data_IF_296659530138
#
_entry.id   IF_296659530138
#
_cell.length_a   1.000
_cell.length_b   1.000
_cell.length_c   1.000
_cell.angle_alpha   90.00
_cell.angle_beta   90.00
_cell.angle_gamma   90.00
#
_symmetry.space_group_name_H-M   'P 1'
#
loop_
_entity.id
_entity.type
_entity.pdbx_description
1 polymer ?
#
# COMPACT_ATOMS: atom_id res chain seq x y z
N UNK A 1 -7.68 17.94 -12.70
CA UNK A 1 -7.19 17.55 -11.48
C UNK A 1 -7.85 16.99 -10.39
N UNK A 2 -7.81 16.37 -9.70
CA UNK A 2 -8.33 15.85 -8.56
C UNK A 2 -7.92 16.88 -6.58
N UNK A 3 -8.94 17.33 -6.24
CA UNK A 3 -8.59 18.37 -4.76
C UNK A 3 -9.17 17.30 -3.95
N UNK A 4 -8.35 16.78 -3.05
CA UNK A 4 -8.43 16.68 -1.52
C UNK A 4 -8.97 17.44 -0.80
N UNK A 5 -10.05 17.83 -0.04
CA UNK A 5 -10.45 19.07 0.74
C UNK A 5 -10.71 18.24 2.69
N UNK A 6 -9.71 19.15 2.98
CA UNK A 6 -9.57 18.51 4.41
C UNK A 6 -9.50 19.89 5.48
N UNK A 7 -10.95 19.32 6.54
CA UNK A 7 -11.58 20.26 7.06
C UNK A 7 -10.22 20.55 8.24
N UNK A 8 -10.13 21.57 8.94
CA UNK A 8 -9.03 21.94 9.81
C UNK A 8 -9.84 21.60 11.05
N UNK A 9 -11.19 21.87 11.90
CA UNK A 9 -11.57 22.03 12.60
C UNK A 9 -11.52 20.12 12.67
N UNK A 10 -11.90 19.07 11.60
CA UNK A 10 -12.06 17.81 12.16
C UNK A 10 -10.50 17.28 12.15
N UNK A 11 -9.35 18.26 11.73
CA UNK A 11 -7.86 17.72 11.70
C UNK A 11 -7.79 17.99 12.97
N UNK A 12 -7.68 18.94 14.06
CA UNK A 12 -7.44 19.57 15.24
C UNK A 12 -8.44 18.69 16.18
N UNK A 13 -9.52 18.21 16.08
CA UNK A 13 -10.32 17.64 16.52
C UNK A 13 -9.70 15.82 16.85
N UNK A 14 -9.19 15.86 15.91
CA UNK A 14 -8.61 13.59 15.79
C UNK A 14 -7.27 14.12 16.19
N UNK A 15 -6.62 15.19 16.45
CA UNK A 15 -5.55 15.05 16.80
C UNK A 15 -4.20 14.87 15.45
N UNK A 16 -4.61 14.91 14.22
CA UNK A 16 -4.11 14.66 12.71
C UNK A 16 -3.17 15.38 12.10
N UNK A 17 -2.99 16.82 12.79
CA UNK A 17 -2.55 18.17 11.74
C UNK A 17 -1.02 17.46 11.79
N UNK A 18 -0.08 17.00 12.49
CA UNK A 18 1.62 16.25 12.26
C UNK A 18 1.04 15.45 11.32
N UNK A 19 0.26 14.67 10.76
CA UNK A 19 0.20 13.52 10.16
C UNK A 19 -0.26 14.38 8.42
N UNK A 20 -1.14 15.49 8.37
CA UNK A 20 -1.21 16.19 7.06
C UNK A 20 -0.59 17.21 6.99
N UNK A 21 0.54 17.60 7.86
CA UNK A 21 1.74 17.88 7.55
C UNK A 21 2.75 17.20 6.83
N UNK A 22 2.94 16.28 6.93
CA UNK A 22 3.81 15.67 7.22
C UNK A 22 3.73 14.33 5.29
N UNK A 23 2.56 14.48 4.84
CA UNK A 23 2.04 13.74 3.69
C UNK A 23 1.73 14.98 2.39
N UNK A 24 1.86 15.72 3.23
CA UNK A 24 1.83 17.48 2.22
C UNK A 24 3.21 17.24 1.83
N UNK A 25 3.78 17.09 3.08
CA UNK A 25 6.15 17.02 2.67
C UNK A 25 6.33 15.94 1.66
N UNK A 26 6.03 14.81 2.08
CA UNK A 26 6.20 13.11 1.68
C UNK A 26 5.49 14.00 0.15
N UNK A 27 4.67 14.12 -0.50
CA UNK A 27 4.10 13.93 -1.50
C UNK A 27 4.52 14.77 -2.23
N UNK A 28 5.12 15.96 -1.51
CA UNK A 28 6.08 17.20 -2.36
C UNK A 28 7.33 16.95 -2.60
N UNK A 29 7.89 16.20 -2.01
CA UNK A 29 9.34 15.45 -2.52
C UNK A 29 9.18 14.42 -3.61
N UNK A 30 8.37 13.55 -3.99
CA UNK A 30 8.21 12.74 -4.56
C UNK A 30 8.14 13.83 -6.51
N UNK A 31 8.87 13.16 -7.67
CA UNK A 31 8.47 13.11 -8.92
C UNK A 31 8.52 11.86 -9.64
N UNK A 32 7.79 11.00 -9.31
CA UNK A 32 8.23 9.62 -9.75
C UNK A 32 7.06 9.29 -10.98
N UNK A 33 7.14 8.51 -12.17
CA UNK A 33 5.45 8.25 -12.98
C UNK A 33 4.88 7.34 -12.38
N UNK A 34 5.44 7.04 -11.22
CA UNK A 34 4.27 5.79 -10.79
C UNK A 34 4.02 6.29 -9.40
N UNK A 35 4.09 7.72 -8.75
CA UNK A 35 3.61 7.66 -7.52
C UNK A 35 2.52 9.24 -8.27
N UNK A 36 1.42 9.62 -7.61
CA UNK A 36 0.84 10.73 -7.09
C UNK A 36 1.37 12.11 -7.41
N UNK A 37 0.94 12.78 -8.07
CA UNK A 37 1.52 14.64 -8.03
C UNK A 37 0.86 14.90 -7.57
N UNK A 38 1.58 15.73 -6.35
CA UNK A 38 0.71 17.11 -5.57
C UNK A 38 1.39 17.94 -6.55
N UNK A 39 0.47 18.71 -7.32
CA UNK A 39 0.41 20.16 -7.84
C UNK A 39 0.63 21.11 -7.22
N UNK A 40 -0.63 21.53 -6.01
CA UNK A 40 -0.18 22.67 -4.98
C UNK A 40 -0.88 21.85 -4.19
N UNK A 41 -0.78 23.11 -3.34
CA UNK A 41 -1.41 23.50 -1.58
C UNK A 41 -2.14 24.56 -1.64
N UNK A 42 -3.20 24.67 -1.36
CA UNK A 42 -3.85 26.10 -1.01
C UNK A 42 -4.69 25.73 0.47
N UNK A 43 -4.39 27.25 1.18
CA UNK A 43 -4.83 27.59 2.40
C UNK A 43 -5.80 27.96 2.69
N UNK A 44 -6.55 27.74 3.46
CA UNK A 44 -8.21 28.80 3.40
C UNK A 44 -7.99 29.06 5.46
N UNK A 45 -8.76 29.56 5.96
CA UNK A 45 -8.91 29.82 7.62
C UNK A 45 -9.52 28.31 7.92
N UNK A 46 -10.53 27.58 6.93
CA UNK A 46 -11.46 26.53 7.43
C UNK A 46 -10.82 25.42 6.85
N UNK A 47 -9.81 25.22 5.77
CA UNK A 47 -9.90 24.11 4.77
C UNK A 47 -8.11 24.16 4.34
N UNK A 48 -7.57 22.87 4.10
CA UNK A 48 -6.66 22.87 3.32
C UNK A 48 -7.34 22.19 1.86
N UNK A 49 -6.53 22.52 0.97
CA UNK A 49 -7.06 21.74 -1.13
C UNK A 49 -5.61 21.40 -1.09
N UNK A 50 -5.74 19.83 -1.04
CA UNK A 50 -4.23 19.37 -2.02
C UNK A 50 -4.45 19.35 -3.68
N UNK A 51 -3.98 19.74 -4.06
CA UNK A 51 -4.70 19.98 -5.61
C UNK A 51 -3.69 18.76 -6.02
N UNK A 52 -3.93 17.66 -6.84
CA UNK A 52 -3.34 16.83 -7.53
C UNK A 52 -3.83 16.42 -8.82
N UNK A 53 -2.59 15.28 -9.31
CA UNK A 53 -3.32 14.60 -10.36
C UNK A 53 -4.18 14.01 -10.09
N UNK A 54 -5.19 13.94 -11.34
CA UNK A 54 -6.48 13.03 -11.33
C UNK A 54 -6.08 12.05 -12.50
N UNK A 55 -6.43 10.87 -11.73
CA UNK A 55 -6.56 9.30 -12.14
C UNK A 55 -7.93 8.65 -12.81
N UNK A 56 -7.91 8.72 -13.74
CA UNK A 56 -9.33 8.69 -14.73
C UNK A 56 -9.91 7.12 -14.66
N UNK A 57 -9.05 5.95 -14.46
CA UNK A 57 -9.24 4.45 -14.82
C UNK A 57 -9.94 3.68 -13.27
N UNK A 58 -9.53 4.81 -12.27
CA UNK A 58 -10.34 4.09 -10.87
C UNK A 58 -8.68 3.58 -10.30
N UNK A 59 -9.20 2.32 -9.38
CA UNK A 59 -8.67 1.61 -8.25
C UNK A 59 -7.77 0.32 -8.98
N UNK A 60 -6.98 -0.11 -8.78
CA UNK A 60 -6.43 -1.32 -9.37
C UNK A 60 -7.11 -2.55 -8.70
N UNK A 61 -7.70 -1.99 -7.56
CA UNK A 61 -8.75 -3.19 -6.76
C UNK A 61 -10.12 -3.35 -7.24
N UNK A 62 -10.46 -2.40 -8.31
CA UNK A 62 -11.50 -2.50 -9.21
C UNK A 62 -11.32 -3.24 -10.27
N UNK A 63 -10.25 -3.12 -10.85
CA UNK A 63 -9.86 -3.68 -11.91
C UNK A 63 -9.68 -5.33 -11.99
N UNK A 64 -8.81 -5.61 -10.64
CA UNK A 64 -8.68 -7.47 -10.19
C UNK A 64 -10.08 -7.67 -9.97
N UNK A 65 -11.67 -7.04 -9.40
CA UNK A 65 -12.67 -7.44 -9.02
C UNK A 65 -13.36 -8.25 -10.53
N UNK A 66 -13.57 -7.07 -11.36
CA UNK A 66 -13.54 -7.09 -12.80
C UNK A 66 -13.24 -8.19 -14.04
N UNK A 67 -11.67 -8.20 -13.25
CA UNK A 67 -10.93 -9.51 -14.38
C UNK A 67 -10.58 -11.14 -13.54
N UNK A 68 -11.27 -10.97 -11.98
CA UNK A 68 -11.22 -12.14 -11.59
C UNK A 68 -9.40 -12.45 -11.42
N UNK A 69 -8.69 -12.85 -11.88
CA UNK A 69 -7.15 -12.88 -12.16
C UNK A 69 -6.49 -12.49 -13.49
N UNK A 70 -5.21 -12.33 -13.11
CA UNK A 70 -4.50 -11.69 -14.18
C UNK A 70 -3.97 -13.01 -14.61
N UNK A 71 -3.08 -12.36 -15.79
CA UNK A 71 -1.56 -13.34 -16.35
C UNK A 71 -0.61 -12.94 -15.84
N UNK A 72 0.78 -13.45 -15.53
CA UNK A 72 1.59 -13.42 -15.06
C UNK A 72 2.40 -11.89 -16.38
N UNK A 73 2.32 -11.82 -16.88
CA UNK A 73 2.95 -10.96 -17.85
C UNK A 73 2.00 -9.72 -17.39
N UNK A 74 0.72 -9.57 -17.25
CA UNK A 74 -0.23 -8.41 -16.85
C UNK A 74 0.47 -7.82 -15.41
N UNK A 75 0.32 -8.59 -14.60
CA UNK A 75 1.14 -9.01 -12.73
C UNK A 75 2.34 -8.26 -12.92
N UNK A 76 3.22 -8.88 -13.79
CA UNK A 76 4.64 -8.31 -14.01
C UNK A 76 4.54 -6.81 -14.20
N UNK A 77 3.87 -6.39 -15.22
CA UNK A 77 3.93 -4.75 -15.52
C UNK A 77 3.44 -4.02 -13.95
N UNK A 78 2.40 -4.23 -13.78
CA UNK A 78 1.88 -3.61 -12.61
C UNK A 78 2.99 -3.46 -11.36
N UNK A 79 3.66 -4.92 -11.08
CA UNK A 79 4.11 -5.17 -9.70
C UNK A 79 5.50 -4.48 -10.02
N UNK A 80 5.97 -4.21 -11.13
CA UNK A 80 7.31 -3.51 -11.97
C UNK A 80 7.08 -2.01 -11.58
N UNK A 81 5.92 -1.25 -11.86
CA UNK A 81 5.83 -0.57 -12.10
C UNK A 81 5.77 0.30 -9.90
N UNK A 82 4.72 -0.34 -9.68
CA UNK A 82 4.82 -0.42 -7.73
C UNK A 82 5.91 -0.66 -7.48
N UNK A 83 6.76 -1.40 -7.76
CA UNK A 83 8.47 -1.52 -7.22
C UNK A 83 9.23 -0.63 -7.72
N UNK A 84 8.93 0.19 -8.80
CA UNK A 84 9.86 1.44 -9.26
C UNK A 84 9.45 2.78 -7.90
N UNK A 85 7.92 2.62 -7.64
CA UNK A 85 7.79 3.77 -6.88
C UNK A 85 8.15 3.19 -5.71
N UNK A 86 8.12 2.09 -5.11
CA UNK A 86 8.30 2.24 -3.55
C UNK A 86 9.52 1.87 -3.31
N UNK A 87 10.63 1.43 -4.10
CA UNK A 87 11.72 2.05 -4.50
C UNK A 87 12.59 3.41 -4.20
N UNK A 88 11.89 4.11 -5.09
CA UNK A 88 11.67 5.43 -5.21
C UNK A 88 12.03 6.50 -3.58
N UNK A 89 10.43 6.15 -2.84
CA UNK A 89 9.77 5.93 -1.34
C UNK A 89 10.97 5.75 -0.99
N UNK A 90 11.71 4.57 -0.51
CA UNK A 90 12.53 3.87 0.12
C UNK A 90 14.30 4.70 0.31
N UNK A 91 14.38 5.08 -1.06
CA UNK A 91 15.83 5.62 -1.68
C UNK A 91 15.63 7.24 -0.57
N UNK A 92 14.20 7.83 -0.71
CA UNK A 92 14.21 8.81 0.16
C UNK A 92 13.88 8.84 1.65
N UNK A 93 13.87 7.95 1.93
CA UNK A 93 13.72 6.94 3.63
C UNK A 93 12.00 7.52 4.07
N UNK A 94 11.60 7.16 2.97
CA UNK A 94 9.69 6.93 3.40
C UNK A 94 9.38 5.85 3.07
N UNK A 95 8.84 5.14 4.04
CA UNK A 95 8.08 4.06 3.94
C UNK A 95 6.34 3.88 3.82
N UNK A 96 5.66 3.35 3.04
CA UNK A 96 4.28 3.40 2.61
C UNK A 96 3.55 2.68 3.61
N UNK A 97 3.98 1.26 4.15
CA UNK A 97 3.31 1.18 5.04
C UNK A 97 1.58 0.71 4.99
N UNK A 98 0.99 1.42 3.95
CA UNK A 98 -0.67 1.10 3.89
C UNK A 98 -0.48 0.50 2.07
N UNK A 99 -0.02 -0.30 1.43
CA UNK A 99 -0.05 -0.78 -0.08
C UNK A 99 -0.87 -1.49 0.11
N UNK A 100 -2.20 -1.06 -0.98
CA UNK A 100 -3.14 -2.31 -1.04
C UNK A 100 -3.80 -1.62 -2.36
N UNK A 101 -4.50 -2.75 -2.64
CA UNK A 101 -4.91 -2.34 -4.57
C UNK A 101 -6.02 -0.95 -4.54
N UNK A 102 -6.63 -0.76 -3.46
CA UNK A 102 -7.18 0.72 -2.93
C UNK A 102 -6.62 1.66 -3.07
N UNK A 103 -5.47 1.55 -2.60
CA UNK A 103 -4.09 2.79 -2.61
C UNK A 103 -3.50 3.08 -3.73
N UNK A 104 -3.56 1.91 -4.48
CA UNK A 104 -3.22 1.89 -6.19
C UNK A 104 -4.19 2.24 -7.27
N UNK A 105 -3.86 3.54 -8.10
CA UNK A 105 -4.53 4.20 -9.29
C UNK A 105 -3.83 3.68 -10.22
N UNK A 106 -4.79 3.61 -11.62
CA UNK A 106 -4.75 3.16 -13.07
C UNK A 106 -5.05 4.63 -13.60
N UNK A 107 -3.76 4.71 -14.66
CA UNK A 107 -4.15 6.22 -15.29
C UNK A 107 -4.95 5.22 -16.51
N UNK A 108 -4.96 6.96 -17.95
CA UNK A 108 -5.65 5.97 -18.97
C UNK A 108 -4.74 5.32 -19.76
N UNK A 109 -3.97 5.03 -19.43
CA UNK A 109 -2.19 4.01 -20.24
C UNK A 109 -2.51 2.92 -19.39
N UNK A 110 -3.40 2.59 -18.26
CA UNK A 110 -3.32 1.45 -17.83
C UNK A 110 -1.80 1.27 -16.74
N UNK A 111 -1.29 2.53 -16.32
CA UNK A 111 0.03 2.17 -15.59
C UNK A 111 -0.33 2.65 -13.93
N UNK A 112 0.17 2.07 -12.94
CA UNK A 112 0.35 2.42 -11.54
C UNK A 112 0.67 3.11 -11.08
N UNK A 113 -0.39 4.04 -10.46
CA UNK A 113 0.11 5.58 -9.46
C UNK A 113 0.04 5.03 -8.26
N UNK A 114 0.65 5.04 -7.21
CA UNK A 114 0.72 5.19 -5.90
C UNK A 114 0.11 6.13 -5.61
N UNK A 115 -1.25 6.26 -4.51
CA UNK A 115 -1.53 7.16 -4.05
C UNK A 115 -1.89 6.94 -2.49
N UNK A 116 -2.03 7.97 -1.84
CA UNK A 116 -2.71 8.22 -0.10
C UNK A 116 -1.01 7.83 0.89
N UNK A 117 -0.17 8.73 0.94
CA UNK A 117 0.80 8.33 1.32
C UNK A 117 0.32 8.93 3.22
N UNK A 118 -0.76 8.72 3.38
CA UNK A 118 -1.58 9.70 4.72
C UNK A 118 -1.00 9.07 6.29
N UNK A 119 -0.68 7.33 5.83
CA UNK A 119 0.25 6.48 7.44
C UNK A 119 1.19 6.13 6.67
N UNK A 120 2.26 6.68 5.42
CA UNK A 120 3.76 6.50 5.63
C UNK A 120 4.13 7.30 7.02
N UNK A 121 5.01 6.45 7.18
CA UNK A 121 5.59 7.00 8.52
C UNK A 121 5.35 7.49 9.86
N UNK A 122 4.08 6.76 10.51
CA UNK A 122 3.43 7.06 11.54
C UNK A 122 2.84 6.09 12.39
N UNK A 123 4.14 5.12 12.65
CA UNK A 123 3.92 3.86 13.34
C UNK A 123 5.08 4.16 14.75
N UNK A 124 4.39 5.50 15.35
CA UNK A 124 5.30 5.67 16.77
C UNK A 124 4.29 4.58 17.80
N UNK A 125 3.20 4.42 17.93
CA UNK A 125 2.15 3.91 18.97
C UNK A 125 1.18 2.60 18.28
N UNK A 126 1.63 1.96 18.58
CA UNK A 126 0.56 0.62 18.84
C UNK A 126 -0.83 0.75 18.30
N UNK A 127 -1.52 2.48 17.94
CA UNK A 127 -2.82 2.59 17.81
C UNK A 127 -2.94 2.29 16.40
N UNK A 128 -2.41 1.67 15.53
CA UNK A 128 -2.59 1.52 14.47
C UNK A 128 -3.56 0.06 13.94
N UNK A 129 -4.18 -0.20 15.11
CA UNK A 129 -4.57 -1.48 15.09
C UNK A 129 -6.13 -0.50 15.58
N UNK A 130 -6.43 0.38 16.24
CA UNK A 130 -7.54 0.49 16.52
C UNK A 130 -8.57 1.67 15.60
N UNK A 131 -7.50 2.10 14.48
CA UNK A 131 -8.47 3.29 13.72
C UNK A 131 -8.17 2.89 11.71
N UNK A 132 -7.52 1.44 12.01
CA UNK A 132 -7.74 1.30 10.29
C UNK A 132 -9.07 0.80 10.30
N UNK A 133 -9.76 1.25 9.16
CA UNK A 133 -11.26 0.92 8.58
C UNK A 133 -10.80 -0.03 7.30
N UNK A 134 -9.30 -0.23 7.06
CA UNK A 134 -8.45 -1.24 6.00
C UNK A 134 -8.56 -2.41 6.25
N UNK A 135 -8.54 -3.17 5.25
CA UNK A 135 -8.03 -4.74 5.57
C UNK A 135 -7.05 -5.18 5.84
N UNK A 136 -6.99 -5.91 6.80
CA UNK A 136 -5.08 -5.62 7.71
C UNK A 136 -4.80 -7.18 7.07
N UNK A 137 -5.13 -7.71 5.87
CA UNK A 137 -4.88 -8.86 4.68
C UNK A 137 -3.25 -8.33 3.64
N UNK A 138 -3.17 -6.99 4.08
CA UNK A 138 -1.91 -6.68 3.51
C UNK A 138 -0.68 -6.38 4.19
N UNK A 139 -1.44 -6.49 5.77
CA UNK A 139 0.13 -5.86 6.81
C UNK A 139 0.59 -7.01 6.92
N UNK A 140 2.17 -6.61 7.40
CA UNK A 140 2.97 -7.74 7.63
C UNK A 140 2.99 -7.98 8.92
N UNK A 141 3.47 -9.36 9.38
CA UNK A 141 3.48 -9.62 10.88
C UNK A 141 3.84 -8.95 11.80
N UNK A 142 5.08 -8.35 11.45
CA UNK A 142 5.28 -7.45 12.48
C UNK A 142 4.91 -6.44 12.90
N UNK A 143 3.75 -5.76 11.98
CA UNK A 143 2.87 -4.90 11.71
C UNK A 143 1.78 -5.12 12.68
N UNK A 144 1.12 -6.16 12.65
CA UNK A 144 0.00 -6.73 13.39
C UNK A 144 0.65 -7.04 14.55
N UNK A 145 1.60 -7.14 14.87
CA UNK A 145 2.19 -7.65 16.06
C UNK A 145 2.57 -6.70 16.95
N UNK A 146 2.64 -5.47 16.53
CA UNK A 146 3.25 -3.78 16.98
C UNK A 146 4.13 -3.61 17.91
N UNK A 147 5.26 -4.69 16.06
CA UNK A 147 6.66 -4.36 16.92
C UNK A 147 6.68 -2.70 16.41
N UNK A 148 7.29 -2.27 17.21
CA UNK A 148 8.22 -0.63 17.22
C UNK A 148 8.89 -0.53 15.74
N UNK A 149 9.31 -1.03 15.41
CA UNK A 149 10.45 -1.04 14.21
C UNK A 149 9.99 -2.09 13.16
N UNK A 150 9.03 -1.30 11.97
CA UNK A 150 8.23 -1.33 10.58
C UNK A 150 9.57 -0.50 9.63
N UNK A 151 10.37 -1.38 9.41
CA UNK A 151 11.07 -0.68 8.03
C UNK A 151 10.62 -1.28 6.77
N UNK A 152 10.99 -0.72 5.36
CA UNK A 152 10.89 -1.02 4.18
C UNK A 152 10.30 -2.20 3.73
N UNK A 153 11.02 -3.53 4.76
CA UNK A 153 10.18 -4.29 4.51
C UNK A 153 8.63 -5.26 4.17
N UNK A 154 8.14 -4.10 5.19
CA UNK A 154 6.60 -3.91 5.42
C UNK A 154 6.16 -4.12 4.15
N UNK A 155 6.59 -2.72 3.28
CA UNK A 155 6.52 -2.19 1.95
C UNK A 155 6.25 -3.69 0.91
N UNK A 156 7.69 -4.96 1.65
CA UNK A 156 7.80 -5.61 0.42
C UNK A 156 7.24 -7.11 0.96
N UNK A 157 6.43 -6.84 1.63
CA UNK A 157 5.29 -7.79 2.00
C UNK A 157 4.34 -7.53 1.72
N UNK A 158 3.64 -5.63 1.48
CA UNK A 158 2.30 -5.78 1.00
C UNK A 158 2.35 -5.99 -0.26
N UNK A 159 3.47 -5.86 -1.18
CA UNK A 159 3.87 -5.99 -2.71
C UNK A 159 3.19 -7.53 -3.04
N UNK A 160 3.99 -9.01 -2.06
CA UNK A 160 3.95 -9.91 -2.17
C UNK A 160 2.27 -10.27 -2.23
N UNK A 161 1.94 -9.62 -1.10
CA UNK A 161 0.43 -9.85 -0.82
C UNK A 161 -0.73 -9.43 -2.51
N UNK A 162 -0.10 -8.40 -3.03
CA UNK A 162 -0.81 -7.58 -4.14
C UNK A 162 -0.48 -8.35 -5.07
N UNK A 163 0.67 -9.16 -5.62
CA UNK A 163 1.10 -9.95 -6.55
C UNK A 163 0.18 -10.95 -6.45
N UNK A 164 0.25 -11.44 -5.25
CA UNK A 164 -0.35 -13.22 -5.31
C UNK A 164 -2.13 -12.80 -5.58
N UNK A 165 -2.99 -12.04 -4.83
CA UNK A 165 -4.01 -10.83 -5.28
C UNK A 165 -4.05 -10.90 -6.65
N UNK A 166 -3.32 -10.24 -7.39
CA UNK A 166 -3.45 -9.90 -9.10
C UNK A 166 -3.20 -11.26 -9.98
N UNK A 167 -2.52 -12.17 -9.69
CA UNK A 167 -2.64 -13.68 -10.07
C UNK A 167 -3.44 -14.95 -9.48
N UNK A 168 -3.89 -14.91 -8.30
CA UNK A 168 -4.85 -15.70 -7.71
C UNK A 168 -6.37 -15.48 -7.89
N UNK A 169 -6.80 -13.87 -8.41
CA UNK A 169 -8.20 -13.34 -7.98
C UNK A 169 -8.10 -13.68 -6.58
N UNK A 170 -7.20 -13.93 -5.28
CA UNK A 170 -7.81 -13.68 -4.00
C UNK A 170 -6.80 -13.83 -3.56
N UNK A 171 -7.50 -13.32 -2.38
CA UNK A 171 -6.04 -13.57 -1.16
C UNK A 171 -4.92 -14.46 -0.69
N UNK A 172 -3.79 -14.32 -0.18
CA UNK A 172 -3.31 -15.55 0.48
C UNK A 172 -3.12 -15.61 2.06
N UNK A 173 -3.71 -14.81 2.45
CA UNK A 173 -4.25 -14.41 4.19
C UNK A 173 -6.11 -14.24 3.97
N UNK A 174 -6.68 -14.92 4.37
CA UNK A 174 -8.21 -14.60 4.64
C UNK A 174 -8.77 -15.26 5.71
N UNK A 175 -9.99 -14.61 6.46
CA UNK A 175 -10.82 -15.36 7.42
C UNK A 175 -11.40 -13.96 7.79
N UNK A 176 -13.02 -14.80 8.14
CA UNK A 176 -13.95 -13.94 8.58
C UNK A 176 -13.72 -13.01 10.29
N UNK A 177 -12.75 -14.20 10.83
CA UNK A 177 -12.44 -13.74 12.02
C UNK A 177 -10.96 -13.13 11.93
N UNK A 178 -11.00 -11.86 12.53
CA UNK A 178 -9.94 -11.13 12.67
C UNK A 178 -8.85 -11.72 13.41
N UNK A 179 -8.97 -12.56 14.86
CA UNK A 179 -7.93 -13.36 15.38
C UNK A 179 -7.44 -14.55 14.66
N UNK A 180 -8.35 -15.45 13.83
CA UNK A 180 -7.89 -16.41 13.01
C UNK A 180 -6.79 -15.45 11.57
N UNK A 181 -7.14 -15.09 11.09
CA UNK A 181 -6.70 -14.18 10.01
C UNK A 181 -5.38 -13.68 10.75
N UNK A 182 -4.90 -12.72 11.80
CA UNK A 182 -3.58 -12.69 12.24
C UNK A 182 -2.75 -13.92 12.44
N UNK A 183 -3.46 -14.96 12.83
CA UNK A 183 -2.92 -16.28 13.52
C UNK A 183 -2.03 -16.72 11.97
N UNK A 184 -2.92 -16.56 10.92
CA UNK A 184 -2.76 -17.25 9.40
C UNK A 184 -1.42 -15.88 8.76
N UNK A 185 -1.53 -15.00 8.99
CA UNK A 185 -0.39 -14.34 8.83
C UNK A 185 0.85 -13.99 9.34
N UNK A 186 0.56 -14.18 10.97
CA UNK A 186 1.93 -14.28 11.99
C UNK A 186 2.24 -15.99 11.72
N UNK A 187 1.96 -17.10 11.37
CA UNK A 187 2.21 -18.02 10.94
C UNK A 187 3.07 -18.36 9.38
N UNK A 188 2.57 -17.46 8.75
CA UNK A 188 3.18 -17.56 7.11
C UNK A 188 2.14 -18.65 6.79
N UNK A 189 1.26 -19.17 6.69
CA UNK A 189 0.33 -20.03 6.21
C UNK A 189 -0.59 -19.73 5.19
N UNK A 190 0.29 -20.04 3.59
CA UNK A 190 -0.66 -19.70 2.60
C UNK A 190 -0.59 -20.72 1.74
N UNK A 191 -1.28 -21.16 0.84
CA UNK A 191 -1.50 -22.16 -0.56
C UNK A 191 -0.74 -21.84 -1.72
N UNK A 192 -0.35 -21.92 -2.63
CA UNK A 192 -0.26 -21.47 -4.16
C UNK A 192 -1.09 -22.29 -5.22
N UNK A 193 -2.01 -22.07 -5.60
CA UNK A 193 -2.62 -22.50 -7.01
C UNK A 193 -1.58 -23.05 -7.85
N UNK A 194 -2.63 -24.29 -8.42
CA UNK A 194 -1.32 -25.21 -9.00
C UNK A 194 -1.35 -24.18 -10.62
N UNK A 195 -1.74 -23.25 -11.16
CA UNK A 195 -1.55 -22.61 -12.44
C UNK A 195 -0.41 -21.24 -12.24
N UNK A 196 -0.25 -21.18 -10.95
CA UNK A 196 1.08 -20.48 -10.47
C UNK A 196 2.77 -20.76 -11.17
N UNK A 197 3.47 -20.53 -12.70
CA UNK A 197 4.90 -20.95 -12.68
C UNK A 197 5.76 -21.10 -11.20
N UNK A 198 6.49 -21.74 -11.23
CA UNK A 198 7.84 -21.96 -10.16
C UNK A 198 8.13 -21.07 -9.61
N UNK A 199 8.83 -20.05 -10.78
CA UNK A 199 9.67 -18.89 -10.52
C UNK A 199 8.66 -18.18 -10.08
N UNK A 200 7.12 -17.73 -10.33
CA UNK A 200 6.56 -16.75 -9.77
C UNK A 200 6.18 -17.15 -8.11
N UNK A 201 6.44 -18.82 -8.05
CA UNK A 201 5.73 -18.77 -6.72
C UNK A 201 7.05 -18.52 -5.45
N UNK A 202 8.58 -18.80 -5.97
CA UNK A 202 9.60 -18.49 -5.36
C UNK A 202 9.76 -17.30 -4.98
N UNK A 203 9.45 -16.04 -5.86
CA UNK A 203 8.86 -14.84 -5.62
C UNK A 203 8.41 -14.43 -5.23
N UNK A 204 7.11 -14.81 -4.60
CA UNK A 204 6.29 -14.62 -3.95
C UNK A 204 6.21 -15.11 -2.33
N UNK A 205 7.15 -16.19 -2.41
CA UNK A 205 7.91 -16.70 -1.10
C UNK A 205 8.44 -16.52 -0.40
N UNK A 206 9.74 -15.33 -1.46
CA UNK A 206 10.84 -14.32 -0.89
C UNK A 206 9.91 -13.39 -0.16
N UNK A 207 8.71 -12.75 -0.68
CA UNK A 207 8.18 -11.26 -0.07
C UNK A 207 7.49 -11.61 0.94
N UNK A 208 6.51 -12.99 0.66
CA UNK A 208 6.20 -13.00 1.95
C UNK A 208 6.89 -13.92 3.26
N UNK A 209 8.17 -14.14 3.50
CA UNK A 209 8.95 -14.12 4.43
C UNK A 209 8.57 -13.56 5.55
N UNK A 210 7.86 -14.47 7.11
CA UNK A 210 7.52 -14.32 8.49
C UNK A 210 8.73 -12.98 9.17
N UNK A 211 9.77 -13.84 8.67
CA UNK A 211 11.06 -12.89 9.37
C UNK A 211 11.35 -12.18 8.54
N UNK A 212 11.24 -10.24 8.54
CA UNK A 212 11.83 -9.47 7.82
C UNK A 212 13.13 -9.49 7.49
N UNK A 213 14.38 -9.31 8.59
CA UNK A 213 15.53 -10.01 7.95
C UNK A 213 15.58 -11.03 6.51
N UNK A 214 15.11 -11.71 6.64
CA UNK A 214 14.99 -12.73 5.19
C UNK A 214 14.37 -12.83 4.16
N UNK A 215 13.71 -11.07 4.31
CA UNK A 215 13.01 -11.07 3.21
C UNK A 215 13.49 -10.29 2.08
N UNK A 216 12.71 -10.60 1.11
CA UNK A 216 13.72 -10.15 -0.36
C UNK A 216 13.61 -8.58 -0.21
N UNK A 217 14.37 -7.62 -0.52
CA UNK A 217 14.59 -6.69 -0.86
C UNK A 217 14.34 -5.92 -1.76
N UNK A 218 13.80 -4.46 -2.16
CA UNK A 218 13.70 -3.90 -3.59
C UNK A 218 15.13 -3.15 -3.87
#
# INVERSE_FOLDING_TARGET
VAIKVLNRAKIRALDMEEKVLREVKILRLFRHPHVIKLYEVLETPTDIFLVMEHIPSGELFDYIVERGRLSEGEARRFVQQLVSAVECCHRNRVVHRDLKPENLLLDAEMNVKVADFGLSNVMRDGHFLKTSCGSPNYAAPEVISGQLYAGPEVDVWSIGVILYALLCGSLPFDDENIPALFKKIKAGEYTFPNHLSPIVRDLIGRMLLVDPLKRATL
#
